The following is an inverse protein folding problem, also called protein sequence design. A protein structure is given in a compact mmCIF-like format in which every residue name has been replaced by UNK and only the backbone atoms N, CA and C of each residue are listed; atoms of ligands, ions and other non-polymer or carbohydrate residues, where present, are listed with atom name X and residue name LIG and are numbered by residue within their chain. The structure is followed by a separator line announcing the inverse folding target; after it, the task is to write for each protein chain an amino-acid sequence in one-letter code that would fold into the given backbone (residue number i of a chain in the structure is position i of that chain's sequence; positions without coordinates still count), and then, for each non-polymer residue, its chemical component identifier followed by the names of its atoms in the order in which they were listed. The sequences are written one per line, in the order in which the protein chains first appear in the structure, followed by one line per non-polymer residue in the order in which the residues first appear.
data_IF_394818380939
#
_entry.id   IF_394818380939
#
_cell.length_a   1.000
_cell.length_b   1.000
_cell.length_c   1.000
_cell.angle_alpha   90.00
_cell.angle_beta   90.00
_cell.angle_gamma   90.00
#
_symmetry.space_group_name_H-M   'P 1'
#
loop_
_entity.id
_entity.type
_entity.pdbx_description
1 polymer ?
#
# COMPACT_ATOMS: atom_id res chain seq x y z
N UNK A 1 82.76 29.24 -53.15
CA UNK A 1 81.33 29.37 -53.37
C UNK A 1 80.03 30.35 -52.66
N UNK A 2 80.16 31.26 -53.31
CA UNK A 2 79.37 31.82 -54.34
C UNK A 2 78.23 31.05 -54.52
N UNK A 3 76.95 32.16 -54.66
CA UNK A 3 75.75 31.53 -54.93
C UNK A 3 74.77 31.12 -53.99
N UNK A 4 73.42 31.29 -53.59
CA UNK A 4 72.94 33.44 -54.32
C UNK A 4 71.72 32.76 -53.54
N UNK A 5 71.15 34.22 -52.66
CA UNK A 5 70.32 34.72 -52.07
C UNK A 5 68.98 35.29 -53.35
N UNK A 6 67.96 34.86 -53.21
CA UNK A 6 66.54 35.69 -53.34
C UNK A 6 65.00 35.16 -52.75
N UNK A 7 64.78 35.63 -51.95
CA UNK A 7 63.82 36.62 -51.45
C UNK A 7 62.32 36.69 -52.01
N UNK A 8 61.24 36.38 -50.88
CA UNK A 8 60.49 37.67 -50.65
C UNK A 8 59.14 37.18 -51.12
N UNK A 9 58.18 36.62 -50.45
CA UNK A 9 56.82 37.62 -50.47
C UNK A 9 55.72 37.31 -50.51
N UNK A 10 54.42 37.09 -49.32
CA UNK A 10 53.08 37.71 -49.51
C UNK A 10 52.24 36.09 -49.25
N UNK A 11 51.81 36.32 -48.01
CA UNK A 11 50.21 36.53 -47.53
C UNK A 11 49.08 35.65 -47.58
N UNK A 12 48.47 35.02 -46.39
CA UNK A 12 47.52 35.31 -45.81
C UNK A 12 46.69 34.32 -46.40
N UNK A 13 46.14 32.65 -45.54
CA UNK A 13 44.71 32.68 -45.02
C UNK A 13 44.61 31.71 -44.32
N UNK A 14 43.65 32.51 -42.85
CA UNK A 14 43.15 31.84 -41.78
C UNK A 14 42.44 30.99 -42.01
N UNK A 15 42.73 29.79 -41.72
CA UNK A 15 41.78 28.65 -41.51
C UNK A 15 41.44 28.20 -40.27
N UNK A 16 41.39 28.14 -39.11
CA UNK A 16 40.92 27.10 -37.74
C UNK A 16 40.63 25.58 -38.64
N UNK A 17 40.57 24.86 -38.27
CA UNK A 17 39.69 23.18 -38.28
C UNK A 17 39.89 22.92 -36.96
N UNK A 18 38.53 23.10 -36.39
CA UNK A 18 38.44 22.41 -35.13
C UNK A 18 39.03 20.66 -34.64
N UNK A 19 39.17 20.90 -33.83
CA UNK A 19 39.40 19.47 -33.08
C UNK A 19 37.95 18.89 -33.14
N UNK A 20 37.70 17.99 -33.75
CA UNK A 20 36.44 17.19 -33.58
C UNK A 20 36.66 16.21 -32.88
N UNK A 21 36.61 17.00 -30.99
CA UNK A 21 36.44 15.78 -30.12
C UNK A 21 35.34 15.04 -29.94
N UNK A 22 35.99 13.85 -30.01
CA UNK A 22 34.54 12.47 -29.32
C UNK A 22 33.78 12.95 -28.03
N UNK A 23 32.49 13.84 -28.57
CA UNK A 23 31.60 14.10 -27.47
C UNK A 23 29.87 12.87 -27.66
N UNK A 24 30.63 12.23 -27.99
CA UNK A 24 29.10 10.63 -28.57
C UNK A 24 29.66 9.72 -27.47
N UNK A 25 30.80 9.50 -26.38
CA UNK A 25 31.25 8.71 -25.92
C UNK A 25 30.91 8.76 -24.26
N UNK A 26 30.64 10.45 -23.58
CA UNK A 26 30.97 10.73 -22.33
C UNK A 26 28.96 10.48 -21.98
N UNK A 27 28.54 10.97 -22.66
CA UNK A 27 26.62 10.78 -22.05
C UNK A 27 26.14 9.79 -21.83
N UNK A 28 26.62 8.44 -22.96
CA UNK A 28 26.35 7.21 -23.06
C UNK A 28 26.83 6.74 -21.61
N UNK A 29 28.04 6.49 -21.09
CA UNK A 29 28.69 6.09 -20.26
C UNK A 29 28.05 6.47 -19.00
N UNK A 30 27.76 7.62 -18.52
CA UNK A 30 27.45 8.73 -17.32
C UNK A 30 25.87 7.73 -17.09
N UNK A 31 24.97 7.65 -18.46
CA UNK A 31 23.46 7.21 -18.90
C UNK A 31 23.71 5.76 -17.93
N UNK A 32 24.96 4.62 -18.37
CA UNK A 32 25.23 3.49 -18.16
C UNK A 32 25.63 3.23 -16.58
N UNK A 33 25.71 4.20 -16.21
CA UNK A 33 26.66 4.10 -14.53
C UNK A 33 25.60 4.36 -13.74
N UNK A 34 24.84 5.11 -14.12
CA UNK A 34 23.68 6.01 -13.26
C UNK A 34 22.83 4.58 -13.54
N UNK A 35 22.83 3.77 -14.59
CA UNK A 35 21.26 2.53 -14.65
C UNK A 35 22.02 1.42 -13.31
N UNK A 36 23.27 1.72 -13.77
CA UNK A 36 24.15 0.57 -12.35
C UNK A 36 23.84 0.63 -11.59
N UNK A 37 23.96 2.19 -10.94
CA UNK A 37 23.93 2.65 -9.30
C UNK A 37 22.17 2.84 -9.24
N UNK A 38 21.29 3.01 -9.92
CA UNK A 38 19.83 2.67 -9.85
C UNK A 38 19.59 1.19 -9.51
N UNK A 39 20.00 0.33 -10.36
CA UNK A 39 20.08 -1.06 -9.86
C UNK A 39 20.00 -1.71 -8.67
N UNK A 40 21.58 -1.18 -8.32
CA UNK A 40 22.02 -1.25 -6.85
C UNK A 40 21.30 -0.43 -5.92
N UNK A 41 20.63 0.26 -6.03
CA UNK A 41 19.59 1.46 -5.16
C UNK A 41 18.44 0.95 -5.22
N UNK A 42 18.02 0.02 -6.11
CA UNK A 42 16.55 -0.85 -6.28
C UNK A 42 16.54 -1.59 -4.92
N UNK A 43 18.07 -2.70 -4.69
CA UNK A 43 17.70 -3.83 -3.50
C UNK A 43 17.46 -2.88 -2.58
N UNK A 44 18.25 -1.54 -1.86
CA UNK A 44 17.99 -1.11 -0.85
C UNK A 44 16.91 -1.00 -0.78
N UNK A 45 16.14 -0.02 -1.98
CA UNK A 45 14.59 0.23 -1.70
C UNK A 45 13.84 -0.94 -1.43
N UNK A 46 13.90 -1.95 -1.99
CA UNK A 46 12.92 -3.38 -1.75
C UNK A 46 13.47 -3.73 0.19
N UNK A 47 14.63 -3.80 0.27
CA UNK A 47 14.87 -3.99 1.48
C UNK A 47 14.01 -3.41 2.84
N UNK A 48 13.59 -2.07 2.52
CA UNK A 48 13.33 -0.89 2.98
C UNK A 48 12.15 -0.91 2.94
N UNK A 49 11.88 -1.36 1.87
CA UNK A 49 10.00 -1.72 2.08
C UNK A 49 9.33 -2.54 2.33
N UNK A 50 10.45 -3.97 2.38
CA UNK A 50 9.74 -5.03 2.91
C UNK A 50 9.62 -5.06 4.50
N UNK A 51 11.26 -4.05 5.07
CA UNK A 51 10.86 -3.86 6.41
C UNK A 51 9.47 -2.79 6.64
N UNK A 52 9.23 -1.85 5.93
CA UNK A 52 8.17 -0.87 6.24
C UNK A 52 6.83 -2.05 6.09
N UNK A 53 6.53 -3.10 5.43
CA UNK A 53 5.24 -3.65 5.30
C UNK A 53 5.52 -4.39 6.72
N UNK A 54 6.36 -5.05 7.12
CA UNK A 54 6.93 -5.85 8.19
C UNK A 54 6.27 -5.30 9.62
N UNK A 55 6.89 -3.80 9.54
CA UNK A 55 6.50 -2.71 10.72
C UNK A 55 5.00 -2.54 10.28
N UNK A 56 4.39 -2.36 9.57
CA UNK A 56 2.91 -2.08 9.94
C UNK A 56 2.11 -3.35 10.17
N UNK A 57 2.41 -4.62 9.55
CA UNK A 57 1.41 -5.80 10.10
C UNK A 57 1.47 -5.84 11.34
N UNK A 58 2.88 -6.26 11.85
CA UNK A 58 2.95 -5.93 13.38
C UNK A 58 2.53 -4.79 14.33
N UNK A 59 2.51 -3.85 13.85
CA UNK A 59 1.75 -2.82 14.52
C UNK A 59 -0.13 -2.82 14.24
N UNK A 60 -0.35 -3.61 13.13
CA UNK A 60 -2.19 -3.76 12.96
C UNK A 60 -2.40 -5.28 13.54
N UNK A 61 -1.73 -5.80 14.09
CA UNK A 61 -1.65 -7.52 14.90
C UNK A 61 -2.49 -6.50 16.45
N UNK A 62 -1.62 -5.44 16.93
CA UNK A 62 -2.25 -5.21 18.17
C UNK A 62 -3.46 -3.94 17.98
N UNK A 63 -3.66 -3.70 16.63
CA UNK A 63 -4.94 -2.94 16.39
C UNK A 63 -6.22 -3.56 16.06
N UNK A 64 -5.60 -4.82 15.38
CA UNK A 64 -6.68 -6.24 15.80
C UNK A 64 -7.58 -6.14 16.86
N UNK A 65 -6.48 -6.76 18.02
CA UNK A 65 -6.56 -7.32 19.32
C UNK A 65 -7.30 -6.08 19.95
N UNK A 66 -7.75 -4.62 19.67
CA UNK A 66 -7.98 -3.78 19.83
C UNK A 66 -9.70 -3.96 19.47
N UNK A 67 -9.37 -3.80 17.86
CA UNK A 67 -10.60 -3.79 17.09
C UNK A 67 -11.77 -4.74 17.33
N UNK A 68 -11.12 -6.18 17.85
CA UNK A 68 -12.42 -7.32 18.55
C UNK A 68 -12.31 -6.64 19.65
N UNK A 69 -11.97 -6.36 20.82
CA UNK A 69 -12.61 -5.81 21.95
C UNK A 69 -13.51 -4.92 22.08
N UNK A 70 -13.35 -4.42 21.43
CA UNK A 70 -14.31 -2.63 21.22
C UNK A 70 -15.60 -3.34 20.29
N UNK A 71 -15.13 -4.35 19.18
CA UNK A 71 -16.47 -5.04 18.83
C UNK A 71 -17.42 -5.60 19.83
N UNK A 72 -16.60 -6.72 20.75
CA UNK A 72 -17.20 -7.03 22.07
C UNK A 72 -18.14 -5.56 22.49
N UNK A 73 -17.50 -5.03 23.12
CA UNK A 73 -17.59 -4.00 23.70
C UNK A 73 -18.96 -3.66 23.14
N UNK A 74 -18.96 -2.86 22.24
CA UNK A 74 -19.94 -2.36 21.18
C UNK A 74 -21.39 -2.99 21.40
N UNK A 75 -20.97 -4.32 21.19
CA UNK A 75 -22.40 -5.88 20.81
C UNK A 75 -22.16 -5.92 21.89
N UNK A 76 -22.01 -6.15 23.53
CA UNK A 76 -22.53 -6.49 24.80
C UNK A 76 -23.25 -4.92 24.89
N UNK A 77 -22.93 -4.06 24.91
CA UNK A 77 -23.14 -2.43 25.31
C UNK A 77 -23.94 -1.96 24.59
N UNK A 78 -24.87 -2.31 23.59
CA UNK A 78 -25.25 -1.53 22.45
C UNK A 78 -26.21 -0.26 22.84
N UNK A 79 -26.02 1.25 22.23
CA UNK A 79 -26.52 2.20 22.58
C UNK A 79 -27.04 2.99 21.52
N UNK A 80 -27.45 2.33 20.43
CA UNK A 80 -28.13 3.25 19.54
C UNK A 80 -27.69 2.74 18.14
N UNK A 81 -28.94 2.58 17.12
CA UNK A 81 -28.83 2.49 15.73
C UNK A 81 -29.48 0.94 15.64
N UNK A 82 -29.99 0.23 16.06
CA UNK A 82 -30.49 -0.75 15.91
C UNK A 82 -31.75 -0.05 14.33
N UNK A 83 -31.74 1.02 14.83
CA UNK A 83 -32.40 1.96 13.06
C UNK A 83 -31.90 1.85 11.89
N UNK A 84 -30.75 0.91 11.75
CA UNK A 84 -30.37 0.65 10.43
C UNK A 84 -30.87 -0.18 10.20
N UNK A 85 -31.62 0.20 8.47
CA UNK A 85 -32.78 -1.06 8.28
C UNK A 85 -32.63 -2.96 8.44
N UNK A 86 -31.47 -2.67 8.03
CA UNK A 86 -31.22 -4.61 8.02
C UNK A 86 -31.03 -4.62 9.43
N UNK A 87 -30.72 -3.73 10.80
CA UNK A 87 -30.52 -4.60 11.99
C UNK A 87 -32.14 -4.68 12.46
N UNK A 88 -33.07 -3.98 12.36
CA UNK A 88 -34.35 -3.50 12.76
C UNK A 88 -35.37 -4.72 12.15
N UNK A 89 -35.08 -4.84 10.83
CA UNK A 89 -35.74 -5.89 10.20
C UNK A 89 -35.65 -7.63 10.66
N UNK A 90 -34.35 -8.09 10.66
CA UNK A 90 -33.93 -8.76 11.72
C UNK A 90 -34.79 -9.31 12.96
N UNK A 91 -35.08 -8.37 13.88
CA UNK A 91 -35.23 -7.94 15.54
C UNK A 91 -36.67 -7.81 15.71
N UNK A 92 -37.19 -7.51 14.20
CA UNK A 92 -38.77 -7.48 14.60
C UNK A 92 -39.65 -7.99 15.63
N UNK A 93 -39.72 -9.54 15.98
CA UNK A 93 -40.15 -9.79 16.68
C UNK A 93 -39.33 -10.61 17.83
N UNK A 94 -38.46 -9.66 17.97
CA UNK A 94 -37.35 -9.98 18.84
C UNK A 94 -37.73 -10.52 20.75
N UNK A 95 -38.79 -9.45 20.61
CA UNK A 95 -40.06 -9.13 22.49
C UNK A 95 -39.77 -10.25 22.66
N UNK A 96 -40.31 -11.44 22.06
CA UNK A 96 -40.40 -12.79 22.86
C UNK A 96 -39.59 -13.90 22.58
N UNK A 97 -38.53 -13.51 21.79
CA UNK A 97 -37.31 -14.74 22.11
C UNK A 97 -36.66 -15.09 23.31
N UNK A 98 -37.03 -16.35 23.70
CA UNK A 98 -36.15 -16.85 24.65
C UNK A 98 -34.55 -17.10 24.30
N UNK A 99 -33.35 -17.47 25.31
CA UNK A 99 -32.53 -17.70 24.83
C UNK A 99 -32.17 -18.52 23.79
N UNK A 100 -32.67 -19.54 23.67
CA UNK A 100 -32.44 -20.33 22.29
C UNK A 100 -32.47 -19.73 20.82
N UNK A 101 -33.39 -18.80 20.48
CA UNK A 101 -33.93 -17.61 19.47
C UNK A 101 -33.01 -16.76 19.74
N UNK A 102 -32.55 -16.23 20.60
CA UNK A 102 -31.14 -14.91 20.53
C UNK A 102 -30.27 -16.31 20.41
N UNK A 103 -29.52 -16.88 20.58
CA UNK A 103 -28.69 -17.74 20.10
C UNK A 103 -28.83 -17.99 18.56
N UNK A 104 -29.48 -18.64 18.20
CA UNK A 104 -29.97 -19.30 16.46
C UNK A 104 -29.99 -17.63 15.75
N UNK A 105 -29.96 -16.61 16.20
CA UNK A 105 -29.93 -15.00 15.60
C UNK A 105 -28.75 -14.83 15.63
N UNK A 106 -27.51 -14.81 16.76
CA UNK A 106 -26.77 -14.83 17.31
C UNK A 106 -25.75 -15.02 15.78
N UNK A 107 -25.73 -16.57 15.92
CA UNK A 107 -25.22 -17.16 15.47
C UNK A 107 -25.33 -17.60 13.97
N UNK A 108 -26.28 -17.18 13.43
CA UNK A 108 -27.09 -16.67 12.08
C UNK A 108 -26.90 -15.02 11.58
N UNK A 109 -27.96 -14.25 11.70
CA UNK A 109 -27.68 -12.70 11.88
C UNK A 109 -26.52 -11.92 12.42
N UNK A 110 -26.36 -11.87 13.42
CA UNK A 110 -25.45 -11.58 14.23
C UNK A 110 -24.63 -11.26 13.78
N UNK A 111 -23.65 -12.86 13.27
CA UNK A 111 -22.64 -13.24 12.83
C UNK A 111 -22.33 -12.61 11.78
N UNK A 112 -23.17 -12.94 10.67
CA UNK A 112 -23.60 -11.48 9.27
C UNK A 112 -22.78 -10.35 9.46
N UNK A 113 -23.66 -9.49 9.94
CA UNK A 113 -23.70 -8.47 10.81
C UNK A 113 -22.31 -8.13 11.28
N UNK A 114 -21.77 -8.64 12.51
CA UNK A 114 -20.45 -8.98 13.03
C UNK A 114 -19.50 -8.57 11.32
N UNK A 115 -19.45 -9.80 10.47
CA UNK A 115 -18.46 -10.11 9.73
C UNK A 115 -18.71 -8.92 8.45
N UNK A 116 -19.83 -7.95 8.62
CA UNK A 116 -19.93 -6.61 7.43
C UNK A 116 -19.16 -5.83 8.40
N UNK A 117 -18.97 -6.03 9.94
CA UNK A 117 -17.98 -5.07 10.74
C UNK A 117 -16.66 -5.17 10.16
N UNK A 118 -16.19 -6.49 10.85
CA UNK A 118 -14.90 -6.92 10.08
C UNK A 118 -15.01 -6.67 8.58
N UNK A 119 -15.09 -6.65 7.79
CA UNK A 119 -15.27 -6.19 6.24
C UNK A 119 -14.50 -5.03 5.86
N UNK A 120 -15.81 -4.27 6.66
CA UNK A 120 -15.92 -2.79 6.33
C UNK A 120 -13.91 -2.05 7.44
N UNK A 121 -14.04 -2.91 8.21
CA UNK A 121 -12.56 -2.63 9.00
C UNK A 121 -11.28 -3.06 7.79
N UNK A 122 -11.32 -3.98 7.79
CA UNK A 122 -10.61 -4.70 6.72
C UNK A 122 -10.22 -3.85 5.24
N UNK A 123 -11.33 -3.24 4.80
CA UNK A 123 -11.26 -1.95 3.56
C UNK A 123 -10.69 -0.77 4.07
N UNK A 124 -10.75 -0.55 5.03
CA UNK A 124 -9.91 0.59 5.53
C UNK A 124 -8.41 0.30 5.70
N UNK A 125 -8.29 -1.03 6.37
CA UNK A 125 -6.91 -1.21 6.35
C UNK A 125 -6.32 -1.32 5.21
N UNK A 126 -7.07 -1.89 4.18
CA UNK A 126 -6.37 -1.93 2.73
C UNK A 126 -6.06 -0.66 2.04
N UNK A 127 -7.04 -0.03 2.18
CA UNK A 127 -6.50 1.68 2.08
C UNK A 127 -5.38 2.11 2.49
N UNK A 128 -4.70 1.74 3.98
CA UNK A 128 -3.84 1.97 4.58
C UNK A 128 -2.34 1.55 3.79
N UNK A 129 -2.44 0.86 4.12
CA UNK A 129 -1.79 -0.59 3.06
C UNK A 129 -1.48 0.34 2.02
N UNK A 130 -2.41 -0.14 0.83
CA UNK A 130 -1.75 0.14 -0.37
C UNK A 130 -1.68 1.97 -0.69
N UNK A 131 -1.89 2.44 0.23
CA UNK A 131 -1.54 4.16 0.35
C UNK A 131 -0.24 4.05 0.70
N UNK A 132 0.63 3.48 2.11
CA UNK A 132 1.46 3.22 2.24
C UNK A 132 3.02 2.61 0.91
N UNK A 133 2.59 1.32 0.41
CA UNK A 133 3.27 1.00 -0.95
C UNK A 133 3.54 1.74 -1.78
N UNK A 134 2.10 2.45 -2.44
CA UNK A 134 2.51 3.56 -3.42
C UNK A 134 3.29 4.61 -2.87
N UNK A 135 2.96 5.33 -1.54
CA UNK A 135 4.26 6.41 -1.55
C UNK A 135 5.30 5.93 -1.46
N UNK A 136 6.08 4.77 -0.61
CA UNK A 136 7.08 4.30 -0.33
C UNK A 136 7.72 4.29 -2.06
N UNK A 137 7.30 3.49 -3.18
CA UNK A 137 7.36 3.19 -4.68
C UNK A 137 7.61 4.92 -5.40
N UNK A 138 6.22 5.79 -5.06
CA UNK A 138 6.39 7.01 -5.69
C UNK A 138 7.18 7.90 -5.53
N UNK A 139 7.97 7.93 -4.23
CA UNK A 139 9.37 8.69 -3.50
C UNK A 139 10.59 7.81 -4.27
N UNK A 140 10.79 6.48 -3.74
CA UNK A 140 11.97 5.92 -4.74
C UNK A 140 12.18 6.61 -6.14
N UNK A 141 10.71 6.50 -6.66
CA UNK A 141 10.96 7.00 -8.61
C UNK A 141 11.33 7.87 -8.52
N UNK A 142 10.56 9.49 -7.71
CA UNK A 142 10.56 10.61 -7.91
C UNK A 142 12.42 11.08 -7.53
N UNK A 143 13.02 10.39 -6.90
CA UNK A 143 14.38 10.17 -6.44
C UNK A 143 15.25 10.39 -7.24
N UNK A 144 15.20 8.75 -7.99
CA UNK A 144 15.41 8.16 -9.37
C UNK A 144 15.26 9.41 -10.62
N UNK A 145 14.13 9.94 -10.58
CA UNK A 145 14.16 10.53 -11.88
C UNK A 145 14.89 11.57 -11.51
N UNK A 146 15.03 12.35 -10.40
CA UNK A 146 15.59 13.87 -9.83
C UNK A 146 17.03 13.57 -10.30
N UNK A 147 18.04 12.41 -9.70
CA UNK A 147 19.23 12.04 -10.17
C UNK A 147 19.09 11.75 -11.78
N UNK A 148 18.14 10.98 -12.57
CA UNK A 148 18.65 10.90 -13.81
C UNK A 148 18.62 12.33 -14.39
N UNK A 149 17.59 13.14 -14.26
CA UNK A 149 17.77 14.51 -15.07
C UNK A 149 18.74 15.56 -14.38
N UNK A 150 19.33 15.29 -13.31
CA UNK A 150 20.58 15.53 -12.83
C UNK A 150 22.22 15.07 -13.74
N UNK A 151 22.31 13.90 -14.02
CA UNK A 151 23.73 13.38 -14.09
C UNK A 151 23.20 12.75 -15.58
N UNK A 152 22.41 12.59 -16.41
CA UNK A 152 21.66 11.93 -17.39
C UNK A 152 21.69 13.29 -18.72
N UNK A 153 21.56 14.54 -18.28
CA UNK A 153 21.57 15.51 -19.23
C UNK A 153 22.33 15.41 -20.49
N UNK A 154 21.49 15.70 -21.67
CA UNK A 154 21.87 14.97 -23.12
C UNK A 154 21.74 13.33 -23.63
N UNK A 155 20.73 12.52 -22.62
CA UNK A 155 20.82 11.24 -23.01
C UNK A 155 19.57 11.13 -24.10
N UNK A 156 20.12 10.27 -25.03
CA UNK A 156 19.86 9.68 -26.30
C UNK A 156 17.67 9.07 -25.77
N UNK A 157 17.27 8.74 -26.66
CA UNK A 157 15.58 7.92 -26.51
C UNK A 157 15.92 6.85 -26.54
N UNK A 158 17.18 5.83 -26.21
CA UNK A 158 17.07 4.70 -25.92
C UNK A 158 17.38 4.32 -24.71
N UNK A 159 18.37 5.02 -23.63
CA UNK A 159 18.48 5.40 -22.69
C UNK A 159 17.28 5.89 -21.68
N UNK A 160 16.22 6.64 -21.89
CA UNK A 160 15.06 6.81 -21.28
C UNK A 160 14.34 5.60 -21.61
N UNK A 161 14.34 5.16 -22.74
CA UNK A 161 13.47 3.90 -23.04
C UNK A 161 13.65 3.24 -21.97
N UNK A 162 14.96 2.35 -21.59
CA UNK A 162 15.15 1.25 -20.72
C UNK A 162 15.32 1.85 -19.30
N UNK A 163 15.42 2.97 -18.81
CA UNK A 163 14.88 3.36 -17.61
C UNK A 163 13.59 2.96 -17.27
N UNK A 164 12.36 3.80 -18.36
CA UNK A 164 10.92 3.22 -18.31
C UNK A 164 10.58 2.11 -18.03
N UNK A 165 11.29 0.88 -19.43
CA UNK A 165 10.53 -0.45 -18.94
C UNK A 165 11.63 -0.87 -18.04
N UNK A 166 12.91 -0.32 -17.36
CA UNK A 166 12.94 -0.99 -15.87
C UNK A 166 12.08 -0.57 -14.68
N UNK A 167 11.69 0.46 -14.55
CA UNK A 167 10.41 1.12 -13.87
C UNK A 167 9.02 0.50 -13.39
N UNK A 168 9.06 0.20 -14.97
CA UNK A 168 8.02 -0.54 -15.40
C UNK A 168 7.37 -1.71 -14.58
N UNK A 169 8.75 -2.41 -15.12
CA UNK A 169 8.73 -4.00 -14.48
C UNK A 169 8.93 -4.29 -13.58
N UNK A 170 9.72 -3.55 -12.33
CA UNK A 170 9.83 -3.34 -11.37
C UNK A 170 9.29 -2.81 -10.18
N UNK A 171 7.93 -2.01 -10.58
CA UNK A 171 6.49 -1.75 -10.01
C UNK A 171 5.65 -2.67 -10.04
N UNK A 172 5.53 -4.04 -11.22
CA UNK A 172 4.67 -4.85 -11.69
C UNK A 172 4.96 -5.69 -10.35
N UNK A 173 6.18 -6.18 -10.86
CA UNK A 173 6.61 -6.86 -9.37
C UNK A 173 6.99 -6.82 -7.87
N UNK A 174 7.04 -5.75 -7.66
CA UNK A 174 6.88 -5.07 -6.16
C UNK A 174 5.80 -5.00 -5.82
N UNK A 175 4.43 -4.66 -6.35
CA UNK A 175 2.91 -4.43 -6.23
C UNK A 175 2.32 -6.25 -6.15
N UNK A 176 2.87 -6.73 -7.16
CA UNK A 176 2.32 -8.25 -6.96
C UNK A 176 3.12 -8.96 -5.80
N UNK A 177 4.43 -8.80 -5.16
CA UNK A 177 4.58 -9.49 -3.81
C UNK A 177 3.58 -8.31 -2.65
N UNK A 178 3.67 -7.26 -2.55
CA UNK A 178 2.74 -6.62 -1.69
C UNK A 178 1.48 -7.25 -1.68
N UNK A 179 0.78 -7.68 -2.99
CA UNK A 179 -0.52 -8.41 -3.00
C UNK A 179 -0.35 -9.48 -2.08
N UNK A 180 0.46 -10.15 -2.56
CA UNK A 180 0.47 -11.59 -1.81
C UNK A 180 0.70 -11.89 -0.31
N UNK A 181 1.63 -10.34 0.32
CA UNK A 181 1.44 -10.12 1.14
C UNK A 181 0.01 -10.03 2.30
N UNK A 182 -0.45 -8.66 1.61
CA UNK A 182 -2.16 -8.53 2.24
C UNK A 182 -2.31 -9.61 2.13
N UNK A 183 -2.43 -10.72 0.87
CA UNK A 183 -3.58 -11.59 0.85
C UNK A 183 -3.95 -12.49 2.08
N UNK A 184 -2.42 -13.44 2.69
CA UNK A 184 -2.29 -13.61 3.54
C UNK A 184 -2.37 -13.17 4.96
N UNK A 185 -2.11 -12.35 5.49
CA UNK A 185 -2.91 -11.16 6.12
C UNK A 185 -4.16 -11.05 6.51
N UNK A 186 -5.14 -10.78 5.75
CA UNK A 186 -6.22 -11.25 5.11
C UNK A 186 -6.66 -12.16 5.61
N UNK A 187 -6.19 -13.34 4.94
CA UNK A 187 -6.43 -14.80 5.82
C UNK A 187 -6.46 -14.93 7.21
N UNK A 188 -4.87 -14.17 7.97
CA UNK A 188 -4.75 -14.59 9.33
C UNK A 188 -5.70 -13.94 9.84
N UNK A 189 -6.11 -12.79 9.92
CA UNK A 189 -7.02 -11.98 10.49
C UNK A 189 -8.61 -12.49 10.35
N UNK A 190 -8.84 -12.94 9.20
CA UNK A 190 -10.40 -13.67 9.36
C UNK A 190 -10.45 -14.91 10.04
N UNK A 191 -9.26 -15.84 9.94
CA UNK A 191 -8.86 -16.68 10.62
C UNK A 191 -9.32 -16.72 12.57
N UNK A 192 -8.92 -15.64 12.81
CA UNK A 192 -8.55 -15.07 14.20
C UNK A 192 -9.77 -14.32 14.20
N UNK A 193 -10.47 -13.85 13.38
CA UNK A 193 -11.79 -13.28 13.76
C UNK A 193 -12.87 -14.47 14.09
N UNK A 194 -12.88 -15.57 13.14
CA UNK A 194 -13.54 -16.90 13.52
C UNK A 194 -13.42 -17.41 14.51
N UNK A 195 -12.06 -17.76 15.02
CA UNK A 195 -11.68 -18.16 16.29
C UNK A 195 -12.56 -17.49 17.58
N UNK A 196 -12.59 -15.96 17.29
CA UNK A 196 -12.69 -15.01 18.46
C UNK A 196 -14.37 -15.50 18.77
N UNK A 197 -14.90 -15.16 18.07
CA UNK A 197 -16.68 -15.35 17.50
C UNK A 197 -17.71 -16.03 18.66
N UNK A 198 -16.84 -17.61 18.27
CA UNK A 198 -17.83 -18.28 19.25
C UNK A 198 -17.39 -18.04 20.95
N UNK A 199 -16.11 -17.72 20.99
CA UNK A 199 -16.28 -17.17 23.01
C UNK A 199 -16.57 -16.09 22.98
N UNK A 200 -17.01 -15.09 22.24
CA UNK A 200 -18.08 -13.59 22.50
C UNK A 200 -19.23 -14.43 21.94
N UNK A 201 -19.64 -15.13 21.25
CA UNK A 201 -20.74 -15.38 21.36
C UNK A 201 -21.54 -16.38 22.49
N UNK A 202 -21.09 -17.00 23.22
CA UNK A 202 -20.94 -17.80 24.52
C UNK A 202 -21.15 -16.51 25.51
N UNK A 203 -20.16 -15.61 26.01
CA UNK A 203 -20.05 -14.58 26.91
C UNK A 203 -21.32 -13.31 26.71
N UNK A 204 -21.46 -13.26 24.96
CA UNK A 204 -22.85 -12.80 25.33
C UNK A 204 -24.14 -13.12 25.29
N UNK A 205 -24.09 -14.30 25.44
CA UNK A 205 -25.34 -14.80 25.60
C UNK A 205 -25.79 -15.24 27.37
N UNK A 206 -24.53 -15.17 27.91
CA UNK A 206 -24.36 -15.39 29.42
C UNK A 206 -24.66 -14.61 29.82
N UNK A 207 -24.14 -13.33 29.57
CA UNK A 207 -24.26 -11.94 30.03
C UNK A 207 -25.57 -11.62 29.38
N UNK A 208 -26.80 -12.34 28.70
CA UNK A 208 -28.34 -12.05 28.11
C UNK A 208 -27.85 -10.16 27.67
N UNK A 209 -26.75 -9.91 26.64
CA UNK A 209 -26.33 -8.54 26.34
C UNK A 209 -27.55 -8.09 25.30
N UNK A 210 -29.16 -8.72 25.07
CA UNK A 210 -29.75 -8.93 23.93
C UNK A 210 -30.94 -7.78 25.29
N UNK A 211 -30.99 -7.76 26.36
CA UNK A 211 -31.40 -7.14 26.96
C UNK A 211 -31.43 -5.53 27.14
N UNK A 212 -30.34 -5.45 27.05
CA UNK A 212 -29.65 -4.02 26.92
C UNK A 212 -30.36 -3.69 25.79
N UNK A 213 -30.35 -4.34 24.17
CA UNK A 213 -30.82 -3.99 22.90
C UNK A 213 -32.42 -3.65 23.11
N UNK A 214 -33.37 -4.86 23.42
CA UNK A 214 -34.62 -4.83 23.88
C UNK A 214 -35.24 -3.51 24.40
N UNK A 215 -34.46 -2.65 25.47
CA UNK A 215 -34.67 -1.60 25.69
C UNK A 215 -34.36 -0.27 24.92
N UNK A 216 -33.57 -0.55 24.07
CA UNK A 216 -32.87 0.69 23.20
C UNK A 216 -33.67 0.65 22.39
N UNK A 217 -34.30 -0.63 21.63
CA UNK A 217 -35.34 -1.22 20.64
C UNK A 217 -36.35 -0.24 20.73
N UNK A 218 -36.90 -0.33 22.05
CA UNK A 218 -38.39 0.12 22.51
C UNK A 218 -38.11 1.66 22.95
N UNK A 219 -37.16 1.93 23.31
CA UNK A 219 -36.85 3.68 23.15
C UNK A 219 -36.86 4.01 21.59
N UNK A 220 -36.35 3.86 20.91
CA UNK A 220 -36.29 4.27 19.26
C UNK A 220 -37.62 3.98 18.87
N UNK A 221 -38.78 3.19 18.92
CA UNK A 221 -39.71 2.87 18.70
C UNK A 221 -40.84 3.84 19.00
N UNK A 222 -40.73 4.96 20.10
CA UNK A 222 -41.34 5.92 20.27
C UNK A 222 -40.89 7.52 19.62
#
# INVERSE_FOLDING_TARGET
MKGEVQSSNKKDKNTNEADSGNLGNSDVSKSNDWMKCCRNDYENFKCSSNYNVRAWFDRKKGEFDRYLKGLETKWAHYRGTVSGTKHAETLKDSAGWNADKWRKWMEGNGKKLLHEEWKKWMEGQKKGYEGMITKDWDKWVCEREKDYNKFCIGTNENNKAEWTKYKDSNRESHFKQTKEKWEDWHKDTMFHFREWFPGFCERWLEKQSWNLWLKEIKRAAK
#
